data_IF_284821959441
#
_entry.id   IF_284821959441
#
_cell.length_a   1.000
_cell.length_b   1.000
_cell.length_c   1.000
_cell.angle_alpha   90.00
_cell.angle_beta   90.00
_cell.angle_gamma   90.00
#
_symmetry.space_group_name_H-M   'P 1'
#
loop_
_entity.id
_entity.type
_entity.pdbx_description
1 polymer ?
#
# COMPACT_ATOMS: atom_id res chain seq x y z
N UNK A 1 -11.60 -5.47 1.78
CA UNK A 1 -11.85 -7.01 2.77
C UNK A 1 -10.81 -7.74 3.90
N UNK A 2 -9.49 -7.81 3.49
CA UNK A 2 -8.06 -7.38 4.18
C UNK A 2 -7.91 -6.78 5.29
N UNK A 3 -8.97 -5.44 4.87
CA UNK A 3 -7.97 -4.22 5.62
C UNK A 3 -9.23 -3.87 7.04
N UNK A 4 -10.23 -4.90 7.55
CA UNK A 4 -10.64 -4.65 8.61
C UNK A 4 -9.78 -5.97 9.53
N UNK A 5 -10.36 -5.75 11.00
CA UNK A 5 -9.93 -6.45 11.97
C UNK A 5 -10.52 -8.04 12.05
N UNK A 6 -11.51 -8.05 11.09
CA UNK A 6 -11.98 -9.50 10.72
C UNK A 6 -11.66 -9.92 9.25
N UNK A 7 -10.83 -9.43 9.00
CA UNK A 7 -10.92 -9.47 7.69
C UNK A 7 -10.04 -11.04 7.60
N UNK A 8 -8.84 -11.20 8.22
CA UNK A 8 -9.02 -12.69 7.90
C UNK A 8 -9.85 -14.03 8.09
N UNK A 9 -10.92 -13.81 9.15
CA UNK A 9 -12.30 -13.74 8.76
C UNK A 9 -12.49 -13.82 7.78
N UNK A 10 -13.10 -12.94 7.12
CA UNK A 10 -14.03 -12.28 5.79
C UNK A 10 -13.47 -13.79 4.97
N UNK A 11 -11.87 -13.61 4.69
CA UNK A 11 -11.36 -14.26 4.13
C UNK A 11 -11.52 -15.91 4.11
N UNK A 12 -11.17 -16.21 5.25
CA UNK A 12 -11.93 -17.87 5.51
C UNK A 12 -13.51 -17.93 5.51
N UNK A 13 -14.39 -17.41 5.34
CA UNK A 13 -15.61 -17.37 5.74
C UNK A 13 -15.80 -17.21 3.47
N UNK A 14 -14.96 -17.01 2.55
CA UNK A 14 -14.98 -16.79 1.26
C UNK A 14 -14.01 -18.39 0.70
N UNK A 15 -13.20 -18.43 1.61
CA UNK A 15 -12.87 -19.70 1.53
C UNK A 15 -13.96 -20.74 1.89
N UNK A 16 -14.31 -20.99 2.63
CA UNK A 16 -15.54 -21.88 2.68
C UNK A 16 -16.57 -21.98 1.77
N UNK A 17 -16.91 -20.45 1.45
CA UNK A 17 -17.98 -20.79 0.41
C UNK A 17 -17.51 -20.85 -0.85
N UNK A 18 -15.74 -20.88 -1.45
CA UNK A 18 -15.58 -21.65 -2.65
C UNK A 18 -15.14 -23.12 -2.39
N UNK A 19 -15.16 -23.74 -1.03
CA UNK A 19 -14.96 -24.97 -1.23
C UNK A 19 -16.56 -25.47 -1.42
N UNK A 20 -17.59 -24.85 -0.87
CA UNK A 20 -19.06 -25.22 -1.09
C UNK A 20 -19.75 -25.19 -2.47
N UNK A 21 -19.00 -24.18 -3.20
CA UNK A 21 -19.21 -23.64 -4.71
C UNK A 21 -18.57 -24.63 -6.08
N UNK A 22 -17.12 -24.63 -5.13
CA UNK A 22 -16.04 -25.35 -6.13
C UNK A 22 -15.81 -23.94 -6.73
N UNK A 23 -16.01 -22.84 -6.55
CA UNK A 23 -15.27 -21.31 -7.13
C UNK A 23 -13.80 -21.32 -6.68
N UNK A 24 -13.00 -20.64 -7.49
CA UNK A 24 -11.98 -20.29 -7.17
C UNK A 24 -11.80 -18.77 -6.67
N UNK A 25 -11.16 -18.82 -5.44
CA UNK A 25 -10.96 -17.41 -5.36
C UNK A 25 -9.47 -16.40 -5.19
N UNK A 26 -9.48 -15.39 -6.30
CA UNK A 26 -8.84 -14.16 -7.03
C UNK A 26 -8.40 -13.35 -5.78
N UNK A 27 -7.54 -13.25 -5.43
CA UNK A 27 -6.98 -12.21 -4.30
C UNK A 27 -6.79 -11.20 -5.56
N UNK A 28 -7.29 -9.57 -5.12
CA UNK A 28 -6.37 -8.31 -6.06
C UNK A 28 -6.04 -7.52 -5.31
N UNK A 29 -4.81 -7.57 -5.53
CA UNK A 29 -3.83 -6.51 -4.86
C UNK A 29 -3.84 -5.09 -5.35
N UNK A 30 -3.50 -4.40 -4.55
CA UNK A 30 -3.30 -2.75 -5.11
C UNK A 30 -2.33 -2.11 -5.95
N UNK A 31 -0.86 -3.44 -6.18
CA UNK A 31 0.35 -3.00 -6.41
C UNK A 31 0.25 -3.69 -7.63
N UNK A 32 0.79 -3.39 -8.84
CA UNK A 32 0.67 -4.19 -10.55
C UNK A 32 1.87 -5.62 -9.70
N UNK A 33 2.79 -5.69 -8.81
CA UNK A 33 3.66 -6.56 -8.70
C UNK A 33 3.67 -7.54 -7.60
N UNK A 34 2.23 -7.33 -6.75
CA UNK A 34 2.58 -7.25 -5.73
C UNK A 34 2.44 -9.14 -5.35
N UNK A 35 2.17 -9.44 -6.47
CA UNK A 35 2.06 -11.13 -6.61
C UNK A 35 3.75 -11.56 -6.61
N UNK A 36 4.77 -10.70 -7.60
CA UNK A 36 6.30 -11.16 -7.94
C UNK A 36 6.65 -10.62 -6.33
N UNK A 37 6.06 -9.88 -6.23
CA UNK A 37 7.16 -9.85 -4.36
C UNK A 37 6.36 -10.63 -3.42
N UNK A 38 5.33 -11.21 -3.61
CA UNK A 38 5.15 -12.62 -2.36
C UNK A 38 5.98 -13.39 -2.88
N UNK A 39 5.63 -13.65 -4.39
CA UNK A 39 6.31 -15.09 -4.97
C UNK A 39 7.83 -15.39 -4.60
N UNK A 40 8.69 -14.14 -4.66
CA UNK A 40 10.07 -13.87 -4.27
C UNK A 40 10.15 -14.29 -2.80
N UNK A 41 9.33 -13.54 -1.72
CA UNK A 41 9.73 -13.44 -0.38
C UNK A 41 9.21 -15.21 0.53
N UNK A 42 8.34 -15.59 0.04
CA UNK A 42 8.39 -17.53 -0.06
C UNK A 42 9.53 -17.67 0.16
N UNK A 43 10.19 -17.18 -0.25
CA UNK A 43 11.88 -18.12 -0.53
C UNK A 43 13.16 -17.40 0.60
N UNK A 44 12.35 -16.91 1.37
CA UNK A 44 13.45 -16.41 2.32
C UNK A 44 13.13 -16.88 4.01
N UNK A 45 13.65 -16.53 4.87
CA UNK A 45 13.36 -17.21 6.49
C UNK A 45 12.69 -15.85 7.05
N UNK A 46 11.61 -16.53 7.72
CA UNK A 46 10.67 -15.90 8.85
C UNK A 46 11.43 -14.94 10.20
N UNK A 47 12.68 -15.55 10.33
CA UNK A 47 13.28 -15.38 11.41
C UNK A 47 13.26 -13.30 11.32
N UNK A 48 13.47 -12.53 10.40
CA UNK A 48 13.23 -10.99 10.19
C UNK A 48 11.81 -10.30 11.02
N UNK A 49 12.45 -9.07 10.78
CA UNK A 49 11.25 -8.28 11.73
C UNK A 49 10.33 -7.78 10.86
N UNK A 50 8.97 -8.26 11.32
CA UNK A 50 7.96 -7.98 10.13
C UNK A 50 7.78 -6.31 10.44
N UNK A 51 7.09 -5.92 9.73
CA UNK A 51 6.66 -4.44 9.40
C UNK A 51 6.38 -3.83 10.72
N UNK A 52 5.30 -4.17 11.45
CA UNK A 52 5.03 -3.64 12.37
C UNK A 52 6.09 -3.25 13.47
N UNK A 53 6.92 -4.47 13.85
CA UNK A 53 8.56 -5.01 14.51
C UNK A 53 9.19 -3.72 14.37
N UNK A 54 9.29 -3.92 12.81
CA UNK A 54 10.67 -2.66 12.22
C UNK A 54 9.75 -1.40 12.48
N UNK A 55 8.91 -0.92 12.71
CA UNK A 55 8.23 0.76 13.22
C UNK A 55 8.47 0.43 14.90
N UNK A 56 7.94 -0.63 15.23
CA UNK A 56 8.34 -0.64 17.09
C UNK A 56 10.15 -0.20 17.41
N UNK A 57 10.55 -1.37 16.65
CA UNK A 57 11.93 -1.55 16.85
C UNK A 57 12.65 0.22 16.70
N UNK A 58 12.35 0.94 15.37
CA UNK A 58 12.72 2.00 15.08
C UNK A 58 12.14 3.27 15.62
N UNK A 59 11.18 3.24 16.27
CA UNK A 59 10.61 4.11 17.30
C UNK A 59 11.35 3.67 18.89
N UNK A 60 11.73 2.74 19.27
CA UNK A 60 12.33 2.09 20.70
C UNK A 60 14.11 2.54 20.52
N UNK A 61 14.35 2.36 19.47
CA UNK A 61 15.99 2.81 19.19
C UNK A 61 16.46 1.29 19.13
N UNK A 62 15.61 0.26 19.11
CA UNK A 62 16.29 -1.41 18.85
C UNK A 62 17.16 -1.42 17.37
N UNK A 63 16.44 -0.66 16.88
CA UNK A 63 16.79 -0.69 15.56
C UNK A 63 17.94 0.65 14.96
N UNK A 64 19.25 0.03 14.85
CA UNK A 64 20.08 1.62 14.26
C UNK A 64 19.78 2.09 13.10
N UNK A 65 19.67 0.72 12.18
CA UNK A 65 20.19 1.45 10.75
C UNK A 65 18.70 0.83 10.03
N UNK A 66 18.29 1.65 9.02
CA UNK A 66 16.90 1.18 8.29
C UNK A 66 17.54 1.68 6.82
N UNK A 67 17.18 1.09 5.65
CA UNK A 67 16.86 1.37 4.74
C UNK A 67 15.73 1.27 3.81
N UNK A 68 15.20 2.32 3.59
CA UNK A 68 13.55 2.30 3.05
C UNK A 68 13.92 1.95 1.35
N UNK A 69 13.41 1.33 0.89
CA UNK A 69 13.32 1.77 -0.75
C UNK A 69 12.08 1.20 -1.35
N UNK A 70 11.35 2.43 -1.78
CA UNK A 70 10.09 2.47 -2.17
C UNK A 70 9.33 3.03 -0.71
N UNK A 71 7.71 3.25 -0.94
CA UNK A 71 7.07 4.14 -0.13
C UNK A 71 6.80 3.52 1.32
N UNK A 72 7.36 4.00 2.00
CA UNK A 72 7.10 3.66 3.57
C UNK A 72 5.88 4.55 4.40
N UNK A 73 5.21 4.31 5.68
CA UNK A 73 4.64 5.20 6.16
C UNK A 73 5.46 6.13 6.54
N UNK A 74 5.02 7.75 6.99
CA UNK A 74 5.54 8.79 8.14
C UNK A 74 6.23 7.83 9.32
N UNK A 75 7.52 7.87 9.28
CA UNK A 75 8.54 7.64 10.80
C UNK A 75 8.50 8.63 11.45
N UNK A 76 7.30 9.39 11.48
CA UNK A 76 7.73 10.54 12.51
C UNK A 76 8.19 10.66 14.48
N UNK A 77 8.82 9.07 14.74
CA UNK A 77 9.08 9.00 16.21
C UNK A 77 10.26 7.86 15.83
N UNK A 78 11.09 7.69 14.47
CA UNK A 78 12.05 6.45 14.49
C UNK A 78 13.59 7.23 15.23
N UNK A 79 13.89 6.61 15.94
CA UNK A 79 15.10 6.33 16.58
C UNK A 79 16.11 5.91 16.01
N UNK A 80 16.51 6.31 14.69
CA UNK A 80 17.89 5.50 14.25
C UNK A 80 19.18 6.21 14.10
N UNK A 81 20.07 5.40 14.37
CA UNK A 81 21.61 6.24 13.66
C UNK A 81 22.01 6.49 12.59
N UNK A 82 21.19 5.40 11.81
CA UNK A 82 20.92 6.49 10.21
C UNK A 82 20.04 5.33 9.11
N UNK A 83 19.30 6.31 8.54
CA UNK A 83 18.25 6.39 7.88
C UNK A 83 18.72 6.02 6.46
N UNK A 84 18.51 5.70 5.30
CA UNK A 84 18.54 6.01 3.77
C UNK A 84 17.13 5.59 3.31
N UNK A 85 17.43 6.31 2.02
CA UNK A 85 15.87 6.29 1.83
C UNK A 85 16.38 6.38 -0.35
N UNK A 86 15.54 5.21 -0.32
CA UNK A 86 15.55 5.25 -1.92
C UNK A 86 14.38 4.88 -2.67
N UNK A 87 13.98 6.17 -3.20
CA UNK A 87 12.66 6.20 -3.64
C UNK A 87 12.82 7.28 -5.30
N UNK A 88 11.98 7.17 -6.03
CA UNK A 88 11.99 8.55 -7.08
C UNK A 88 11.19 9.47 -6.60
N UNK A 89 10.47 9.86 -5.80
CA UNK A 89 9.73 11.11 -5.59
C UNK A 89 10.13 11.30 -3.84
N UNK A 90 10.06 12.51 -3.57
CA UNK A 90 10.59 12.98 -2.65
C UNK A 90 9.03 12.69 -1.27
N UNK A 91 9.46 12.66 -0.43
CA UNK A 91 8.34 12.66 0.69
C UNK A 91 8.42 12.60 2.26
N UNK A 92 7.72 13.08 3.13
CA UNK A 92 7.92 13.44 4.57
C UNK A 92 9.17 13.14 5.33
N UNK A 93 9.40 11.63 4.92
CA UNK A 93 10.65 11.01 5.20
C UNK A 93 12.02 11.74 5.01
N UNK A 94 12.32 12.76 4.34
CA UNK A 94 13.70 12.88 3.53
C UNK A 94 14.03 13.56 4.53
N UNK A 95 13.00 14.32 5.26
CA UNK A 95 13.63 15.84 6.11
C UNK A 95 14.34 14.93 7.51
N UNK A 96 14.39 13.48 7.76
CA UNK A 96 15.08 12.67 8.30
C UNK A 96 15.86 11.49 7.67
N UNK A 97 15.87 11.47 6.62
CA UNK A 97 16.69 10.76 6.16
C UNK A 97 18.71 10.87 6.09
N UNK A 98 19.30 10.75 6.94
CA UNK A 98 20.99 10.67 6.56
C UNK A 98 21.83 10.67 5.33
N UNK A 99 21.08 9.96 4.13
CA UNK A 99 21.13 9.50 2.76
C UNK A 99 19.93 9.33 2.07
N UNK A 100 19.72 9.57 1.22
CA UNK A 100 18.80 9.82 -0.48
C UNK A 100 19.33 9.27 -1.49
N UNK A 101 19.06 8.28 -1.89
CA UNK A 101 19.32 7.47 -3.53
C UNK A 101 18.35 7.57 -4.73
N UNK A 102 18.64 8.24 -5.26
CA UNK A 102 17.45 8.95 -6.39
C UNK A 102 17.04 7.54 -7.23
N UNK A 103 16.16 6.91 -7.43
CA UNK A 103 15.62 5.39 -8.03
C UNK A 103 14.87 6.07 -9.37
N UNK A 104 15.03 5.12 -10.35
CA UNK A 104 14.53 5.63 -11.60
C UNK A 104 12.75 5.08 -11.72
N UNK A 105 12.15 5.73 -11.93
CA UNK A 105 10.68 5.66 -11.96
C UNK A 105 10.57 4.12 -13.32
N UNK A 106 9.51 3.61 -13.38
CA UNK A 106 9.01 2.70 -14.30
C UNK A 106 9.70 2.66 -16.19
N UNK A 107 9.16 4.07 -16.20
CA UNK A 107 9.66 4.64 -17.53
C UNK A 107 11.35 4.93 -18.12
N UNK A 108 11.81 4.93 -17.03
CA UNK A 108 13.59 4.78 -16.80
C UNK A 108 14.36 3.98 -17.13
N UNK A 109 13.80 2.72 -16.16
CA UNK A 109 14.49 1.57 -16.40
C UNK A 109 13.70 0.28 -17.32
N UNK A 110 14.50 -0.84 -17.83
CA UNK A 110 13.38 -2.10 -17.98
C UNK A 110 13.07 -2.76 -16.46
N UNK A 111 12.90 -3.97 -16.80
CA UNK A 111 12.51 -5.11 -16.25
C UNK A 111 11.21 -6.56 -16.63
N UNK A 112 10.88 -6.45 -15.30
CA UNK A 112 9.60 -7.87 -15.57
C UNK A 112 8.75 -7.55 -13.75
N UNK A 113 8.19 -7.31 -14.28
CA UNK A 113 6.90 -7.74 -13.10
C UNK A 113 5.74 -9.35 -13.21
N UNK A 114 5.20 -9.28 -12.20
CA UNK A 114 3.99 -10.60 -12.41
C UNK A 114 3.04 -9.62 -11.81
N UNK A 115 1.95 -10.06 -12.74
CA UNK A 115 0.48 -9.18 -12.55
C UNK A 115 -0.49 -10.32 -11.47
N UNK A 116 -1.60 -9.84 -11.23
CA UNK A 116 -2.58 -10.67 -10.58
C UNK A 116 -2.97 -12.15 -10.67
N UNK A 117 -2.85 -12.55 -11.86
CA UNK A 117 -2.98 -13.77 -12.78
C UNK A 117 -1.80 -14.65 -12.46
N UNK A 118 -1.00 -14.42 -12.19
CA UNK A 118 0.73 -15.08 -12.20
C UNK A 118 1.26 -14.75 -13.35
N UNK A 119 1.01 -14.15 -14.49
CA UNK A 119 1.63 -13.77 -15.55
C UNK A 119 2.75 -13.07 -15.65
N UNK A 120 4.47 -13.01 -16.21
CA UNK A 120 5.61 -12.95 -16.22
C UNK A 120 4.81 -11.75 -17.14
N UNK A 121 4.92 -10.24 -17.07
CA UNK A 121 5.54 -9.18 -18.00
C UNK A 121 6.78 -8.39 -18.26
N UNK A 122 7.05 -8.19 -19.25
CA UNK A 122 8.49 -7.10 -19.40
C UNK A 122 7.83 -5.79 -19.81
N UNK A 123 8.57 -5.28 -19.10
CA UNK A 123 8.36 -3.41 -19.51
C UNK A 123 9.95 -3.29 -19.91
N UNK A 124 10.65 -2.31 -20.85
CA UNK A 124 11.17 -1.73 -21.46
C UNK A 124 11.26 0.29 -20.93
N UNK A 125 12.27 0.08 -20.83
CA UNK A 125 13.04 1.53 -20.55
C UNK A 125 12.06 2.49 -21.73
N UNK A 126 11.96 3.72 -21.60
CA UNK A 126 11.50 4.80 -22.91
C UNK A 126 11.90 6.07 -22.53
N UNK A 127 12.99 5.61 -21.29
CA UNK A 127 13.57 7.62 -21.60
C UNK A 127 14.60 7.49 -20.94
N UNK A 128 15.72 7.97 -20.81
CA UNK A 128 16.95 7.93 -19.80
C UNK A 128 16.60 8.47 -18.49
N UNK A 129 17.04 7.55 -17.38
CA UNK A 129 17.02 8.21 -15.86
C UNK A 129 17.55 9.93 -15.89
N UNK A 130 16.20 10.17 -14.92
CA UNK A 130 16.85 11.84 -14.87
C UNK A 130 17.48 12.21 -13.66
N UNK A 131 18.36 13.32 -13.99
CA UNK A 131 19.40 13.79 -13.13
C UNK A 131 20.29 12.82 -12.86
N UNK A 132 20.50 12.64 -11.29
CA UNK A 132 21.46 10.79 -10.91
C UNK A 132 20.61 10.06 -10.99
N UNK A 133 19.52 9.89 -11.32
CA UNK A 133 18.70 8.47 -11.07
C UNK A 133 19.24 7.10 -11.44
N UNK A 134 19.20 6.31 -10.54
CA UNK A 134 19.53 4.95 -10.97
C UNK A 134 18.65 4.16 -10.65
N UNK A 135 18.40 3.11 -11.74
CA UNK A 135 17.57 2.04 -11.38
C UNK A 135 18.11 1.19 -10.50
N UNK A 136 16.76 0.95 -9.19
CA UNK A 136 16.81 0.52 -7.94
C UNK A 136 17.55 -1.24 -8.22
N UNK A 137 17.57 -2.23 -8.78
CA UNK A 137 18.99 -2.86 -9.04
C UNK A 137 20.27 -2.38 -8.76
N UNK A 138 20.44 -1.49 -9.65
CA UNK A 138 21.85 -1.07 -10.03
C UNK A 138 22.29 -0.69 -8.56
N UNK A 139 21.56 0.29 -8.13
CA UNK A 139 21.95 0.69 -6.86
C UNK A 139 22.27 -0.23 -5.39
N UNK A 140 21.27 -1.06 -5.86
CA UNK A 140 21.65 -2.42 -4.53
C UNK A 140 22.53 -3.01 -4.97
N UNK A 141 23.05 -3.01 -6.35
CA UNK A 141 24.29 -3.99 -6.80
C UNK A 141 25.65 -3.37 -6.70
N UNK A 142 25.55 -2.13 -6.33
CA UNK A 142 26.63 -1.09 -5.93
C UNK A 142 26.61 -0.86 -4.34
N UNK A 143 25.60 -0.91 -3.83
CA UNK A 143 25.90 -0.79 -2.74
C UNK A 143 26.62 -1.97 -2.13
N UNK A 144 26.46 -3.52 -1.95
CA UNK A 144 27.00 -4.60 -2.25
C UNK A 144 28.16 -4.80 -2.74
N UNK A 145 28.33 -4.43 -3.77
CA UNK A 145 29.88 -4.55 -3.99
C UNK A 145 30.35 -3.66 -3.27
N UNK A 146 30.18 -2.59 -3.30
CA UNK A 146 30.95 -1.93 -1.92
C UNK A 146 31.10 -2.03 -0.26
N UNK A 147 30.23 -2.78 0.12
CA UNK A 147 30.08 -3.73 1.30
C UNK A 147 30.90 -5.64 1.04
N UNK A 148 31.79 -5.44 -0.10
CA UNK A 148 32.72 -6.44 -0.61
C UNK A 148 32.16 -7.95 -0.91
N UNK A 149 30.78 -7.67 -1.62
CA UNK A 149 30.26 -8.91 -2.22
C UNK A 149 30.66 -9.04 -3.48
N UNK A 150 30.54 -10.11 -4.38
CA UNK A 150 31.24 -10.45 -5.47
C UNK A 150 30.58 -10.76 -6.76
N UNK A 151 29.13 -11.71 -5.72
CA UNK A 151 28.25 -12.03 -6.75
C UNK A 151 27.14 -10.94 -7.08
N UNK A 152 27.29 -9.29 -7.08
CA UNK A 152 26.17 -8.42 -7.53
C UNK A 152 26.44 -7.83 -9.08
N UNK A 153 27.18 -8.61 -9.83
CA UNK A 153 28.15 -8.28 -11.30
C UNK A 153 26.75 -7.97 -12.19
N UNK A 154 25.62 -7.86 -12.19
CA UNK A 154 24.98 -7.64 -13.04
C UNK A 154 24.96 -6.14 -13.99
N UNK A 155 24.70 -7.12 -15.60
CA UNK A 155 24.90 -5.79 -16.61
C UNK A 155 23.18 -5.21 -16.55
N UNK A 156 22.82 -6.51 -16.58
CA UNK A 156 20.79 -6.23 -16.98
C UNK A 156 20.08 -6.37 -16.14
N UNK A 157 18.76 -5.90 -16.37
CA UNK A 157 17.60 -6.73 -15.33
C UNK A 157 17.40 -8.21 -15.60
N UNK A 158 17.85 -8.27 -16.92
CA UNK A 158 17.24 -9.86 -17.59
C UNK A 158 18.26 -11.20 -17.11
N UNK A 159 19.38 -10.51 -16.75
CA UNK A 159 20.54 -11.53 -15.62
C UNK A 159 19.59 -12.41 -14.60
N UNK A 160 18.95 -10.64 -13.39
CA UNK A 160 18.55 -10.75 -12.27
C UNK A 160 17.29 -11.56 -12.46
N UNK A 161 16.52 -11.63 -13.70
CA UNK A 161 15.08 -12.63 -13.67
C UNK A 161 15.63 -13.88 -14.27
N UNK A 162 16.94 -14.18 -14.88
CA UNK A 162 17.18 -15.44 -15.00
C UNK A 162 17.75 -15.60 -13.78
N UNK A 163 18.40 -15.68 -13.04
CA UNK A 163 19.06 -15.59 -11.76
C UNK A 163 17.85 -16.11 -10.68
N UNK A 164 16.62 -14.95 -10.82
CA UNK A 164 15.18 -15.69 -9.86
C UNK A 164 14.71 -16.92 -10.46
N UNK A 165 14.79 -17.07 -11.80
CA UNK A 165 13.49 -18.27 -12.40
C UNK A 165 14.67 -19.73 -12.12
N UNK A 166 15.67 -19.63 -11.53
CA UNK A 166 16.26 -20.96 -11.58
C UNK A 166 16.54 -20.83 -9.74
N UNK A 167 16.52 -19.64 -9.25
CA UNK A 167 16.36 -20.24 -7.74
C UNK A 167 14.93 -20.65 -6.73
N UNK A 168 13.79 -19.15 -7.61
CA UNK A 168 12.39 -19.38 -7.14
C UNK A 168 11.45 -20.55 -7.33
N UNK A 169 11.03 -21.08 -6.14
CA UNK A 169 10.98 -22.75 -7.26
C UNK A 169 9.14 -22.21 -7.94
N UNK A 170 8.59 -21.45 -7.41
CA UNK A 170 6.96 -20.77 -8.59
C UNK A 170 7.50 -20.21 -9.69
N UNK A 171 8.89 -19.87 -10.12
CA UNK A 171 9.14 -19.40 -11.36
C UNK A 171 9.53 -20.56 -12.68
N UNK A 172 9.13 -22.26 -12.20
CA UNK A 172 9.52 -23.13 -13.04
C UNK A 172 9.30 -22.98 -14.15
N UNK A 173 7.68 -22.96 -14.08
CA UNK A 173 7.25 -22.43 -15.53
C UNK A 173 7.51 -21.36 -16.42
N UNK A 174 7.91 -20.50 -15.79
CA UNK A 174 8.70 -18.89 -16.16
C UNK A 174 10.02 -19.90 -17.52
N UNK A 175 9.54 -18.53 -18.56
CA UNK A 175 10.39 -19.02 -19.72
C UNK A 175 10.66 -17.67 -20.28
N UNK A 176 11.98 -16.79 -20.47
CA UNK A 176 11.78 -15.34 -20.15
C UNK A 176 12.27 -15.66 -21.95
N UNK A 177 12.88 -16.77 -22.51
CA UNK A 177 13.08 -16.62 -24.26
C UNK A 177 11.83 -16.94 -24.52
N UNK A 178 11.13 -17.49 -24.32
CA UNK A 178 8.94 -17.13 -24.58
C UNK A 178 8.98 -15.93 -24.52
N UNK A 179 9.15 -15.78 -23.22
CA UNK A 179 8.61 -14.11 -22.83
C UNK A 179 9.25 -13.10 -23.99
N UNK A 180 10.18 -13.25 -24.11
CA UNK A 180 10.81 -12.35 -24.92
C UNK A 180 10.35 -12.48 -26.81
N UNK A 181 9.47 -13.32 -26.90
CA UNK A 181 8.81 -13.57 -28.29
C UNK A 181 7.73 -13.40 -28.26
N UNK A 182 7.51 -12.80 -26.72
CA UNK A 182 5.98 -12.35 -26.97
C UNK A 182 5.21 -13.53 -26.73
N UNK A 183 5.58 -14.54 -26.15
CA UNK A 183 4.49 -15.52 -24.99
C UNK A 183 4.20 -15.18 -23.46
N UNK A 184 2.89 -15.69 -23.49
CA UNK A 184 2.70 -15.49 -22.19
C UNK A 184 3.09 -16.62 -20.89
N UNK A 185 3.73 -16.28 -20.31
CA UNK A 185 4.26 -17.54 -19.14
C UNK A 185 3.91 -17.00 -18.48
N UNK A 186 3.59 -18.31 -16.91
CA UNK A 186 3.09 -17.85 -15.88
C UNK A 186 3.98 -18.51 -14.54
N UNK A 187 3.79 -18.07 -13.48
CA UNK A 187 4.01 -18.72 -12.11
C UNK A 187 3.42 -20.23 -12.02
N UNK A 188 3.85 -20.83 -11.38
CA UNK A 188 3.14 -22.30 -10.99
C UNK A 188 3.10 -22.03 -9.81
N UNK A 189 1.25 -22.23 -9.50
CA UNK A 189 0.65 -22.51 -8.76
C UNK A 189 0.70 -23.33 -7.88
N UNK A 190 0.93 -23.56 -6.32
CA UNK A 190 1.34 -24.06 -5.70
C UNK A 190 -0.21 -24.98 -5.17
N UNK A 191 -0.88 -26.03 -5.61
CA UNK A 191 -2.15 -27.04 -5.53
C UNK A 191 -1.74 -27.38 -3.99
N UNK A 192 -2.31 -27.33 -3.24
CA UNK A 192 -2.71 -28.00 -1.45
C UNK A 192 -3.41 -28.99 -2.16
N UNK A 193 -3.04 -30.36 -1.85
CA UNK A 193 -3.75 -31.64 -2.11
C UNK A 193 -5.00 -31.61 -0.80
N UNK A 194 -5.27 -31.35 0.01
CA UNK A 194 -6.17 -30.83 1.30
C UNK A 194 -6.76 -29.59 1.36
N UNK A 195 -7.98 -29.71 1.33
CA UNK A 195 -8.79 -28.34 1.32
C UNK A 195 -9.65 -28.71 2.75
N UNK A 196 -9.59 -27.76 3.74
CA UNK A 196 -10.36 -27.82 4.58
C UNK A 196 -11.42 -26.79 4.62
N UNK A 197 -12.08 -27.18 5.63
CA UNK A 197 -12.88 -25.88 6.10
C UNK A 197 -12.68 -25.44 7.20
N UNK A 198 -12.76 -23.96 7.35
CA UNK A 198 -11.81 -23.20 8.75
C UNK A 198 -13.24 -22.47 9.16
N UNK A 199 -13.13 -23.11 10.65
CA UNK A 199 -14.30 -22.97 11.63
C UNK A 199 -14.52 -21.14 11.79
N UNK A 200 -15.35 -20.94 11.67
CA UNK A 200 -15.61 -19.28 12.02
C UNK A 200 -16.34 -19.25 12.88
N UNK A 201 -15.62 -18.07 13.84
CA UNK A 201 -16.59 -17.58 15.19
C UNK A 201 -17.18 -16.13 14.69
N UNK A 202 -18.81 -15.91 14.81
CA UNK A 202 -18.72 -14.60 14.42
C UNK A 202 -18.59 -13.82 15.72
N UNK A 203 -18.83 -12.71 15.54
CA UNK A 203 -17.68 -11.56 16.15
C UNK A 203 -18.45 -10.14 15.82
N UNK A 204 -19.66 -9.57 17.03
CA UNK A 204 -19.80 -8.20 16.77
C UNK A 204 -18.82 -7.32 16.41
N UNK A 205 -18.91 -6.18 15.43
CA UNK A 205 -17.69 -5.19 14.85
C UNK A 205 -18.41 -4.20 16.72
N UNK A 206 -16.85 -3.37 16.37
CA UNK A 206 -16.54 -2.88 17.98
C UNK A 206 -16.64 -1.43 17.66
N UNK A 207 -17.18 -0.98 16.22
CA UNK A 207 -17.48 -0.16 15.56
C UNK A 207 -18.60 0.30 15.57
N UNK A 208 -19.34 1.05 16.60
CA UNK A 208 -20.51 1.60 16.80
C UNK A 208 -20.98 3.13 17.09
N UNK A 209 -21.65 3.54 16.56
CA UNK A 209 -22.32 4.98 17.12
C UNK A 209 -22.84 5.02 18.24
N UNK A 210 -22.61 6.43 18.79
CA UNK A 210 -22.61 7.25 19.68
C UNK A 210 -23.40 8.35 19.67
N UNK A 211 -23.80 8.95 20.67
CA UNK A 211 -24.02 10.04 21.04
C UNK A 211 -23.06 11.24 20.53
N UNK A 212 -22.08 11.00 20.88
CA UNK A 212 -20.64 11.64 21.25
C UNK A 212 -20.17 11.65 19.49
N UNK A 213 -20.48 10.51 19.24
CA UNK A 213 -19.60 10.15 17.59
C UNK A 213 -21.13 9.09 16.91
N UNK A 214 -21.99 10.14 15.90
CA UNK A 214 -22.99 10.13 15.58
C UNK A 214 -22.61 9.28 13.81
N UNK A 215 -21.50 8.97 13.09
CA UNK A 215 -21.04 9.05 12.47
C UNK A 215 -20.33 8.07 11.85
N UNK A 216 -20.47 6.89 11.08
CA UNK A 216 -18.89 5.83 10.82
C UNK A 216 -18.46 6.37 9.52
N UNK A 217 -17.12 6.72 9.53
CA UNK A 217 -16.66 7.08 8.40
C UNK A 217 -15.27 5.60 8.19
N UNK A 218 -16.04 5.65 6.46
CA UNK A 218 -15.35 4.43 5.93
C UNK A 218 -13.93 5.31 4.99
N UNK A 219 -12.94 4.67 5.13
CA UNK A 219 -11.57 4.91 4.63
C UNK A 219 -11.20 4.09 3.01
N UNK A 220 -11.16 4.72 2.23
CA UNK A 220 -10.77 4.61 1.03
C UNK A 220 -9.15 4.48 0.72
N UNK A 221 -8.80 3.60 0.52
CA UNK A 221 -7.29 3.83 -0.20
C UNK A 221 -7.14 4.80 -1.26
N UNK A 222 -6.58 5.80 -1.39
CA UNK A 222 -6.61 6.62 -2.55
C UNK A 222 -5.69 6.12 -3.71
N UNK A 223 -6.69 5.82 -4.97
CA UNK A 223 -6.02 5.20 -5.84
C UNK A 223 -4.82 5.98 -6.82
N UNK A 224 -5.16 7.20 -6.63
CA UNK A 224 -4.82 8.71 -7.49
C UNK A 224 -2.96 8.70 -6.48
N UNK A 225 -2.42 7.55 -5.54
CA UNK A 225 -1.26 7.92 -5.08
C UNK A 225 -0.17 7.02 -6.01
N UNK A 226 0.44 7.28 -6.54
CA UNK A 226 2.04 6.31 -6.86
C UNK A 226 3.28 6.83 -6.29
N UNK A 227 3.67 5.56 -5.77
CA UNK A 227 4.21 5.28 -4.03
C UNK A 227 4.56 6.66 -3.15
N UNK A 228 5.28 7.11 -3.40
CA UNK A 228 5.14 9.13 -2.55
C UNK A 228 4.66 9.64 -3.39
N UNK A 229 3.99 9.81 -4.48
CA UNK A 229 3.47 10.60 -5.04
C UNK A 229 2.06 10.88 -5.65
N UNK A 230 1.40 12.03 -5.23
CA UNK A 230 -0.21 12.05 -4.65
C UNK A 230 -0.28 12.44 -6.42
N UNK A 231 -0.90 11.98 -7.33
CA UNK A 231 -1.17 12.59 -8.78
C UNK A 231 -2.15 13.01 -8.99
N UNK A 232 -2.96 13.39 -8.07
CA UNK A 232 -4.01 14.26 -7.74
C UNK A 232 -3.86 15.83 -7.03
N UNK A 233 -2.49 15.73 -7.00
CA UNK A 233 -2.04 16.99 -6.92
C UNK A 233 -0.46 17.68 -7.55
N UNK A 234 -0.46 16.27 -8.44
CA UNK A 234 1.20 16.79 -9.37
C UNK A 234 0.11 16.97 -10.87
N UNK A 235 -0.98 16.52 -11.56
CA UNK A 235 -1.78 16.24 -12.53
C UNK A 235 -2.85 17.16 -12.29
N UNK A 236 -2.49 18.42 -13.42
CA UNK A 236 -2.99 19.23 -13.39
C UNK A 236 -4.63 18.33 -13.71
N UNK A 237 -4.76 17.59 -14.58
CA UNK A 237 -6.10 16.53 -15.12
C UNK A 237 -6.99 16.47 -13.43
N UNK A 238 -5.98 16.05 -13.15
CA UNK A 238 -6.69 14.77 -11.84
C UNK A 238 -6.74 15.94 -10.99
N UNK A 239 -6.34 16.77 -10.19
CA UNK A 239 -6.45 18.04 -9.42
C UNK A 239 -8.15 18.63 -9.60
N UNK A 240 -7.79 18.84 -11.01
CA UNK A 240 -9.50 19.45 -11.08
C UNK A 240 -10.68 18.70 -10.82
N UNK A 241 -10.42 17.17 -10.82
CA UNK A 241 -11.57 16.43 -10.41
C UNK A 241 -11.26 15.66 -9.29
N UNK A 242 -10.23 15.41 -8.48
CA UNK A 242 -9.47 14.56 -7.58
C UNK A 242 -9.34 15.56 -6.39
N UNK A 243 -9.56 15.37 -4.91
CA UNK A 243 -9.14 16.11 -4.08
C UNK A 243 -9.14 15.36 -2.54
N UNK A 244 -7.79 14.85 -2.23
CA UNK A 244 -7.84 13.90 -1.35
C UNK A 244 -8.82 14.42 0.19
N UNK A 245 -9.07 15.58 0.55
CA UNK A 245 -9.75 16.27 1.44
C UNK A 245 -11.32 16.15 1.28
N UNK A 246 -11.61 15.64 0.53
CA UNK A 246 -13.13 15.38 0.09
C UNK A 246 -13.70 14.43 1.38
N UNK A 247 -14.64 14.93 1.74
CA UNK A 247 -15.15 14.07 2.76
C UNK A 247 -16.95 14.10 2.52
N UNK A 248 -16.83 12.51 1.75
CA UNK A 248 -17.70 11.67 1.12
C UNK A 248 -19.47 11.88 1.81
N UNK A 249 -20.19 12.23 1.97
CA UNK A 249 -21.73 12.08 2.66
C UNK A 249 -22.91 11.86 1.88
N UNK A 250 -23.92 11.01 2.35
CA UNK A 250 -25.27 11.06 1.68
C UNK A 250 -25.76 12.49 1.74
N UNK A 251 -26.44 12.77 0.29
CA UNK A 251 -27.76 13.76 -0.12
C UNK A 251 -28.46 13.84 1.48
N UNK A 252 -29.09 13.21 2.19
CA UNK A 252 -29.99 13.17 3.31
C UNK A 252 -29.26 13.25 4.72
N UNK A 253 -28.23 13.15 4.71
CA UNK A 253 -27.31 13.87 6.11
C UNK A 253 -26.76 14.98 5.53
N UNK A 254 -26.70 15.34 4.58
CA UNK A 254 -25.97 16.55 3.76
C UNK A 254 -27.28 17.52 4.28
N UNK A 255 -28.65 16.89 3.49
CA UNK A 255 -29.74 18.36 4.05
C UNK A 255 -30.22 18.32 5.59
N UNK A 256 -30.16 17.23 5.93
CA UNK A 256 -30.47 17.19 7.70
C UNK A 256 -29.40 18.20 8.35
N UNK A 257 -28.02 18.08 8.11
CA UNK A 257 -27.13 18.82 9.03
C UNK A 257 -27.03 20.41 7.74
N UNK A 258 -27.87 20.50 6.87
CA UNK A 258 -27.72 21.66 6.46
C UNK A 258 -26.60 22.18 5.52
N UNK A 259 -25.28 20.69 5.33
CA UNK A 259 -24.26 21.15 4.49
C UNK A 259 -24.37 21.35 3.20
N UNK A 260 -23.79 22.23 2.33
CA UNK A 260 -23.62 22.39 0.64
C UNK A 260 -21.98 21.69 0.14
N UNK A 261 -22.44 21.31 -0.89
CA UNK A 261 -21.50 21.02 -1.55
C UNK A 261 -20.22 21.90 -1.71
N UNK A 262 -18.78 21.79 -0.90
CA UNK A 262 -17.79 22.23 -1.09
C UNK A 262 -17.81 22.78 0.10
N UNK A 263 -18.25 22.77 1.27
CA UNK A 263 -18.91 23.28 1.94
C UNK A 263 -17.42 22.64 3.38
N UNK A 264 -15.92 23.77 3.74
CA UNK A 264 -15.92 23.60 4.81
C UNK A 264 -15.68 23.04 5.87
N UNK A 265 -15.95 21.63 6.35
CA UNK A 265 -15.97 21.30 7.62
C UNK A 265 -14.81 20.42 7.90
N UNK A 266 -14.80 20.68 9.49
CA UNK A 266 -13.88 19.74 10.32
C UNK A 266 -14.45 18.08 10.75
N UNK A 267 -13.37 17.26 10.69
CA UNK A 267 -14.52 15.81 11.06
C UNK A 267 -13.28 14.98 12.15
N UNK A 268 -14.06 14.96 13.25
CA UNK A 268 -13.06 14.40 14.12
C UNK A 268 -13.06 13.32 15.29
N UNK A 269 -12.52 12.56 15.34
CA UNK A 269 -12.49 11.00 16.12
C UNK A 269 -11.99 10.77 17.28
N UNK A 270 -11.76 10.30 18.06
CA UNK A 270 -11.10 10.03 19.40
C UNK A 270 -9.26 10.00 19.04
N UNK A 271 -8.92 10.36 18.24
CA UNK A 271 -7.83 10.49 17.96
C UNK A 271 -6.87 11.82 17.33
N UNK A 272 -7.88 12.48 16.56
CA UNK A 272 -7.59 13.71 15.76
C UNK A 272 -8.88 14.44 15.28
N UNK A 273 -8.72 15.46 14.41
CA UNK A 273 -9.25 15.98 13.45
C UNK A 273 -9.21 16.30 12.46
N UNK A 274 -9.52 16.03 11.39
CA UNK A 274 -9.57 16.14 9.40
C UNK A 274 -9.97 17.57 9.09
N UNK A 275 -9.55 18.43 8.44
CA UNK A 275 -10.43 19.38 7.98
C UNK A 275 -10.53 19.11 6.46
N UNK A 276 -11.62 19.24 5.70
CA UNK A 276 -11.82 19.51 4.58
C UNK A 276 -13.21 19.45 3.85
N UNK A 277 -13.70 19.61 2.87
CA UNK A 277 -14.60 19.65 1.79
C UNK A 277 -15.80 18.52 1.96
N UNK A 278 -17.40 19.52 1.80
CA UNK A 278 -18.15 18.48 1.79
C UNK A 278 -18.20 17.84 0.31
N UNK A 279 -18.02 16.68 -0.27
CA UNK A 279 -18.48 15.97 -1.01
C UNK A 279 -20.33 15.10 -1.25
N UNK A 280 -21.14 15.45 -1.59
CA UNK A 280 -22.52 14.79 -1.64
C UNK A 280 -22.27 14.02 -2.64
N UNK A 281 -22.41 12.42 -1.69
CA UNK A 281 -22.63 10.80 -3.12
C UNK A 281 -23.47 10.78 -2.64
N UNK A 282 -24.25 9.83 -3.48
CA UNK A 282 -25.60 9.16 -3.53
C UNK A 282 -25.85 7.95 -3.49
N UNK A 283 -24.51 7.66 -3.55
CA UNK A 283 -24.10 5.76 -2.99
C UNK A 283 -24.13 5.92 -1.98
N UNK A 284 -23.30 6.89 -1.04
CA UNK A 284 -23.34 6.67 0.30
C UNK A 284 -24.33 6.03 0.89
N UNK A 285 -24.19 5.23 2.03
CA UNK A 285 -25.76 4.90 2.99
C UNK A 285 -25.81 6.36 3.92
N UNK A 286 -27.01 6.44 4.37
CA UNK A 286 -27.02 6.99 6.17
C UNK A 286 -26.48 6.71 6.78
N UNK A 287 -25.53 7.77 7.31
CA UNK A 287 -24.82 8.00 8.52
C UNK A 287 -23.40 7.36 8.37
N UNK A 288 -22.98 7.46 7.14
CA UNK A 288 -21.60 6.86 7.19
C UNK A 288 -21.11 8.10 6.19
N UNK A 289 -19.75 8.44 6.57
CA UNK A 289 -18.95 9.25 5.83
C UNK A 289 -18.14 8.20 5.31
N UNK A 290 -17.36 9.30 4.07
CA UNK A 290 -16.24 8.37 3.36
C UNK A 290 -15.49 9.45 3.01
N UNK A 291 -14.03 9.07 3.56
CA UNK A 291 -12.84 9.73 2.75
C UNK A 291 -11.83 8.97 2.90
N UNK A 292 -10.64 9.34 1.98
CA UNK A 292 -9.95 8.90 1.42
C UNK A 292 -8.35 9.07 2.13
N UNK A 293 -8.17 8.04 2.16
CA UNK A 293 -6.22 7.63 2.74
C UNK A 293 -5.29 7.61 2.22
N UNK A 294 -4.10 7.72 2.95
CA UNK A 294 -3.00 8.13 2.25
C UNK A 294 -2.33 7.42 3.58
N UNK A 295 -0.87 6.54 3.66
CA UNK A 295 -0.29 6.29 4.86
C UNK A 295 1.04 6.97 4.99
N UNK A 296 1.24 7.76 4.00
CA UNK A 296 2.83 8.35 4.03
C UNK A 296 2.73 10.04 3.56
N UNK A 297 1.10 10.38 3.70
CA UNK A 297 1.23 11.56 3.58
C UNK A 297 0.77 12.30 4.98
N UNK A 298 1.07 14.10 5.26
CA UNK A 298 0.93 14.78 6.13
C UNK A 298 -0.43 14.49 6.59
N UNK A 299 -0.91 14.56 8.53
CA UNK A 299 -2.34 14.24 8.84
C UNK A 299 -2.96 16.02 8.35
N UNK A 300 -2.36 16.95 8.05
CA UNK A 300 -3.46 17.77 7.02
C UNK A 300 -3.72 17.59 5.61
N UNK A 301 -3.19 16.36 4.87
CA UNK A 301 -3.83 16.18 3.85
C UNK A 301 -4.55 14.98 3.81
N UNK A 302 -4.05 14.10 4.11
CA UNK A 302 -4.38 12.73 4.81
C UNK A 302 -5.11 12.91 6.51
N UNK A 303 -6.16 11.96 6.40
CA UNK A 303 -7.47 11.60 7.55
C UNK A 303 -6.35 10.35 8.35
N UNK A 304 -4.95 10.50 8.07
CA UNK A 304 -4.15 9.95 9.23
C UNK A 304 -4.31 10.70 10.66
N UNK A 305 -4.33 11.34 10.82
CA UNK A 305 -4.60 12.22 12.25
C UNK A 305 -5.58 11.57 13.22
N UNK A 306 -6.97 11.06 12.34
CA UNK A 306 -8.13 10.55 12.81
C UNK A 306 -8.08 9.04 13.09
N UNK A 307 -6.69 8.53 12.61
CA UNK A 307 -6.90 6.56 12.83
C UNK A 307 -5.81 6.64 14.29
N UNK A 308 -6.55 5.85 15.43
CA UNK A 308 -5.76 5.73 16.48
C UNK A 308 -4.56 4.98 15.96
N UNK A 309 -3.27 5.11 16.89
CA UNK A 309 -2.16 4.57 16.57
C UNK A 309 -1.92 2.78 16.52
N UNK A 310 -3.33 2.23 17.69
CA UNK A 310 -3.38 0.78 17.83
C UNK A 310 -4.27 0.41 15.96
N UNK A 311 -4.65 1.15 15.71
CA UNK A 311 -5.12 0.75 14.44
C UNK A 311 -4.17 0.69 13.12
N UNK A 312 -3.48 1.31 13.37
CA UNK A 312 -2.22 1.59 12.63
C UNK A 312 -1.09 -0.25 12.37
N UNK A 313 -1.17 -0.57 14.02
CA UNK A 313 -0.58 -2.26 13.95
C UNK A 313 -1.58 -2.95 13.14
N UNK A 314 -2.83 -2.84 13.91
CA UNK A 314 -3.92 -3.97 13.00
C UNK A 314 -4.19 -4.17 11.29
N UNK A 315 -3.51 -3.14 10.79
CA UNK A 315 -4.03 -3.06 9.28
C UNK A 315 -5.36 -2.71 9.06
N UNK A 316 -6.04 -2.44 10.06
CA UNK A 316 -7.54 -2.34 10.10
C UNK A 316 -8.14 -1.19 9.60
N UNK A 317 -7.73 -0.56 8.58
CA UNK A 317 -8.62 0.50 7.84
C UNK A 317 -10.00 0.46 7.59
N UNK A 318 -10.67 -0.38 8.28
CA UNK A 318 -11.94 -0.48 8.02
C UNK A 318 -13.01 0.73 8.45
N UNK A 319 -13.49 1.46 9.79
CA UNK A 319 -14.65 2.41 9.71
C UNK A 319 -14.00 2.75 11.78
N UNK A 320 -14.30 4.16 10.96
CA UNK A 320 -13.82 4.81 12.58
C UNK A 320 -15.32 5.84 12.92
N UNK A 321 -15.86 5.60 14.19
CA UNK A 321 -16.38 6.71 14.76
C UNK A 321 -16.32 8.06 14.60
N UNK A 322 -17.41 9.12 14.30
CA UNK A 322 -16.81 10.23 13.96
C UNK A 322 -17.78 11.19 14.36
N UNK A 323 -17.60 12.39 14.50
CA UNK A 323 -19.02 13.85 14.37
C UNK A 323 -18.58 14.96 13.26
N UNK A 324 -18.68 15.19 13.10
CA UNK A 324 -19.05 16.64 12.21
C UNK A 324 -18.78 17.56 12.98
N UNK A 325 -17.95 18.95 12.77
CA UNK A 325 -17.60 20.31 13.59
C UNK A 325 -17.75 21.33 12.13
N UNK A 326 -18.94 21.96 12.35
CA UNK A 326 -18.78 23.34 11.23
C UNK A 326 -17.07 23.85 11.61
N UNK A 327 -16.64 24.79 11.30
CA UNK A 327 -15.65 25.80 11.54
C UNK A 327 -16.38 26.67 11.64
N UNK A 328 -16.24 27.71 12.51
CA UNK A 328 -17.23 28.96 12.80
C UNK A 328 -16.24 30.24 11.79
#
# INVERSE_FOLDING_TARGET
LTQHSWGSRNVAALWNLALQTQAQLFPLGLENNLRGVFEIEQNYSDKGLNFNQIFQAASSGDLKVLYLAGPAPYLKKANLEFLVIQDSFTNENFKFADAVLPASTFAETEGTFINGEGRLQKFNKVIDPLGEAKPDWWIISQLTRRMGNKGFHFKNPSEITKEMIKVIPSFSNISYTELEKGQKTFTQEKTRKERSFIPLKYSDSHHKKSKKYPFLMFLDYSLDYYRSLSLSQESRGLKAIRDSRWIKISPEDAEKLNLEEGENIAVESSSGTFKGYVKIVKSLPKGILGASFLLSEDSDFSVSGLIPSVFQESHSLGMLPVKIKREK
#
